data_IF_267412286372
#
_entry.id   IF_267412286372
#
_cell.length_a   1.000
_cell.length_b   1.000
_cell.length_c   1.000
_cell.angle_alpha   90.00
_cell.angle_beta   90.00
_cell.angle_gamma   90.00
#
_symmetry.space_group_name_H-M   'P 1'
#
loop_
_entity.id
_entity.type
_entity.pdbx_description
1 polymer ?
#
# COMPACT_ATOMS: atom_id res chain seq x y z
N UNK A 1 7.90 -2.03 -13.45
CA UNK A 1 7.83 -0.66 -13.04
C UNK A 1 9.47 0.07 -13.56
N UNK A 2 9.83 0.92 -13.95
CA UNK A 2 10.82 1.99 -13.85
C UNK A 2 11.73 1.57 -13.02
N UNK A 3 12.84 1.41 -12.55
CA UNK A 3 14.05 0.78 -11.50
C UNK A 3 14.02 2.22 -10.92
N UNK A 4 13.65 3.33 -11.83
CA UNK A 4 14.15 4.77 -10.56
C UNK A 4 12.84 5.10 -9.84
N UNK A 5 11.82 4.12 -10.22
CA UNK A 5 10.38 4.43 -9.36
C UNK A 5 9.92 3.28 -7.94
N UNK A 6 11.50 2.41 -8.54
CA UNK A 6 11.03 1.30 -7.03
C UNK A 6 11.91 1.92 -5.93
N UNK A 7 10.69 1.11 -4.62
CA UNK A 7 11.38 1.75 -3.67
C UNK A 7 12.62 0.81 -3.18
N UNK A 8 12.90 0.06 -3.70
CA UNK A 8 14.46 -0.55 -3.24
C UNK A 8 14.97 -0.77 -4.60
N UNK A 9 15.05 -0.46 -5.74
CA UNK A 9 15.94 -0.79 -7.13
C UNK A 9 16.34 0.57 -7.19
N UNK A 10 16.89 1.85 -6.63
CA UNK A 10 17.55 2.60 -6.16
C UNK A 10 17.82 3.18 -5.02
N UNK A 11 18.73 3.83 -4.73
CA UNK A 11 19.45 4.45 -3.72
C UNK A 11 18.04 6.20 -3.39
N UNK A 12 17.64 6.60 -4.12
CA UNK A 12 16.82 7.43 -4.08
C UNK A 12 15.70 7.84 -5.03
N UNK A 13 14.83 6.96 -4.85
CA UNK A 13 13.68 6.37 -6.01
C UNK A 13 12.72 7.62 -5.99
N UNK A 14 11.86 7.74 -7.17
CA UNK A 14 11.15 8.77 -7.42
C UNK A 14 9.68 8.63 -6.47
N UNK A 15 9.24 7.46 -5.94
CA UNK A 15 8.20 6.91 -5.40
C UNK A 15 8.37 8.09 -3.53
N UNK A 16 9.59 8.11 -2.92
CA UNK A 16 10.05 8.15 -1.91
C UNK A 16 9.96 9.87 -1.48
N UNK A 17 9.85 10.58 -3.07
CA UNK A 17 9.61 11.97 -2.57
C UNK A 17 8.79 12.11 -2.19
N UNK A 18 7.14 11.99 -2.15
CA UNK A 18 6.39 11.81 -2.18
C UNK A 18 5.85 10.57 -0.87
N UNK A 19 6.18 10.01 -0.29
CA UNK A 19 5.95 8.80 0.47
C UNK A 19 6.57 9.06 2.03
N UNK A 20 8.05 9.55 1.80
CA UNK A 20 8.82 9.79 3.30
C UNK A 20 7.91 11.11 3.89
N UNK A 21 7.62 12.12 3.48
CA UNK A 21 6.94 13.17 3.62
C UNK A 21 5.79 13.12 4.88
N UNK A 22 5.27 11.59 3.96
CA UNK A 22 3.71 11.16 4.61
C UNK A 22 4.13 10.31 5.73
N UNK A 23 5.14 9.64 5.72
CA UNK A 23 5.45 8.83 7.07
C UNK A 23 6.35 10.05 8.16
N UNK A 24 7.14 11.23 7.85
CA UNK A 24 7.13 12.13 8.85
C UNK A 24 6.14 12.70 9.46
N UNK A 25 5.19 13.22 9.03
CA UNK A 25 3.85 13.75 9.10
C UNK A 25 3.15 12.94 9.79
N UNK A 26 2.95 11.72 9.85
CA UNK A 26 2.38 10.66 10.54
C UNK A 26 3.27 10.43 12.00
N UNK A 27 4.00 11.13 12.13
CA UNK A 27 5.75 10.83 13.37
C UNK A 27 6.28 9.47 13.05
N UNK A 28 6.67 9.43 11.79
CA UNK A 28 7.75 8.14 12.01
C UNK A 28 9.26 9.58 11.25
N UNK A 29 10.12 9.99 12.01
CA UNK A 29 10.85 10.85 11.26
C UNK A 29 11.62 9.49 10.14
N UNK A 30 11.62 9.08 9.89
CA UNK A 30 12.49 8.43 8.43
C UNK A 30 12.48 9.63 7.45
N UNK A 31 14.00 9.13 6.90
CA UNK A 31 14.81 10.08 5.95
C UNK A 31 14.57 9.30 4.61
N UNK A 32 14.71 8.23 4.66
CA UNK A 32 15.21 7.22 3.29
C UNK A 32 14.11 5.67 3.65
N UNK A 33 14.49 4.59 2.69
CA UNK A 33 13.29 3.78 2.96
C UNK A 33 14.22 2.63 4.22
N UNK A 34 15.10 2.52 4.31
CA UNK A 34 16.13 1.89 5.41
C UNK A 34 15.39 1.63 7.27
N UNK A 35 15.12 3.50 6.54
CA UNK A 35 14.35 4.01 8.20
C UNK A 35 13.08 3.24 8.35
N UNK A 36 12.44 3.47 7.33
CA UNK A 36 11.39 3.11 7.12
C UNK A 36 11.22 1.01 7.09
N UNK A 37 12.17 0.37 6.55
CA UNK A 37 12.62 -0.98 6.93
C UNK A 37 12.98 -1.39 7.97
N UNK A 38 13.60 -0.89 9.16
CA UNK A 38 13.55 -0.85 10.36
C UNK A 38 12.43 -0.65 11.28
N UNK A 39 11.87 0.08 10.99
CA UNK A 39 10.02 -0.38 11.80
C UNK A 39 9.27 -0.84 11.86
N UNK A 40 10.07 -2.34 10.78
CA UNK A 40 8.76 -3.18 10.56
C UNK A 40 7.84 -3.20 9.34
N UNK A 41 8.36 -2.07 8.73
CA UNK A 41 7.20 -1.54 7.50
C UNK A 41 7.98 -2.14 6.02
N UNK A 42 7.44 -3.46 5.35
CA UNK A 42 7.74 -3.08 4.05
C UNK A 42 6.54 -2.99 2.82
N UNK A 43 7.28 -1.80 2.25
CA UNK A 43 6.29 -0.88 1.02
C UNK A 43 6.79 -1.66 -0.46
N UNK A 44 5.32 -2.06 -1.08
CA UNK A 44 5.66 -2.70 -2.47
C UNK A 44 4.24 -2.21 -3.34
N UNK A 45 4.64 -2.88 -4.42
CA UNK A 45 3.42 -2.54 -5.69
C UNK A 45 2.68 -3.82 -6.19
N UNK A 46 1.61 -3.79 -5.83
CA UNK A 46 0.81 -4.83 -6.40
C UNK A 46 1.24 -5.09 -7.77
N UNK A 47 0.92 -3.72 -8.47
CA UNK A 47 1.38 -4.61 -10.30
C UNK A 47 3.15 -4.64 -10.13
N UNK A 48 3.66 -5.69 -10.74
CA UNK A 48 5.09 -6.21 -10.73
C UNK A 48 5.51 -5.55 -12.41
N UNK A 49 4.27 -5.49 -13.32
CA UNK A 49 5.09 -5.35 -14.29
C UNK A 49 5.24 -3.68 -14.79
N UNK A 50 5.94 -2.79 -15.48
CA UNK A 50 6.07 -1.26 -15.75
C UNK A 50 4.42 -0.79 -16.59
N UNK A 51 3.91 0.42 -15.82
CA UNK A 51 2.88 0.38 -16.46
C UNK A 51 3.13 1.14 -17.83
N UNK A 52 1.74 0.83 -18.49
CA UNK A 52 1.75 1.50 -20.16
C UNK A 52 1.15 2.88 -20.41
N UNK A 53 0.05 2.77 -19.07
CA UNK A 53 -0.89 3.27 -19.10
C UNK A 53 -1.43 4.37 -18.05
N UNK A 54 -2.44 5.14 -17.83
CA UNK A 54 -3.29 5.67 -16.95
C UNK A 54 -4.19 4.90 -16.01
N UNK A 55 -4.58 3.43 -16.71
CA UNK A 55 -4.99 2.73 -16.06
C UNK A 55 -4.57 1.48 -16.17
N UNK A 56 -4.86 0.79 -15.12
CA UNK A 56 -4.37 -0.72 -14.77
C UNK A 56 -5.19 -1.29 -15.33
N UNK A 57 -5.38 -2.14 -16.17
CA UNK A 57 -6.63 -3.13 -16.35
C UNK A 57 -6.38 -4.47 -15.40
N UNK A 58 -7.45 -5.00 -15.61
CA UNK A 58 -7.51 -6.28 -14.71
C UNK A 58 -6.30 -7.31 -14.98
N UNK A 59 -6.16 -8.10 -15.97
CA UNK A 59 -5.20 -8.71 -16.56
C UNK A 59 -4.73 -8.21 -16.33
N UNK A 60 -3.88 -7.19 -16.04
CA UNK A 60 -1.99 -6.72 -15.51
C UNK A 60 -1.98 -7.17 -13.90
N UNK A 61 -3.48 -6.87 -13.66
CA UNK A 61 -3.23 -7.15 -12.05
C UNK A 61 -3.38 -9.20 -11.85
N UNK A 62 -3.95 -9.26 -12.37
CA UNK A 62 -3.81 -11.20 -12.54
C UNK A 62 -2.05 -11.55 -12.68
N UNK A 63 -1.77 -11.00 -13.32
CA UNK A 63 -0.51 -11.76 -14.18
C UNK A 63 0.76 -11.32 -12.79
N UNK A 64 0.04 -9.92 -12.13
CA UNK A 64 1.09 -9.94 -11.10
C UNK A 64 1.15 -10.48 -9.74
N UNK A 65 -0.66 -11.26 -9.41
CA UNK A 65 -0.82 -11.48 -8.18
C UNK A 65 -0.17 -12.78 -7.92
N UNK A 66 0.77 -13.88 -8.50
CA UNK A 66 1.37 -15.18 -8.44
C UNK A 66 3.17 -14.20 -7.35
N UNK A 67 3.51 -13.28 -7.97
CA UNK A 67 4.37 -12.59 -7.04
C UNK A 67 4.45 -11.76 -6.12
N UNK A 68 3.09 -11.42 -5.79
CA UNK A 68 2.35 -10.62 -4.58
C UNK A 68 1.86 -11.61 -4.03
N UNK A 69 1.39 -12.80 -3.93
CA UNK A 69 1.43 -13.77 -2.94
C UNK A 69 2.79 -14.02 -2.33
N UNK A 70 3.75 -14.69 -3.26
CA UNK A 70 5.21 -14.68 -3.08
C UNK A 70 5.45 -13.83 -1.74
N UNK A 71 5.05 -12.73 -2.08
CA UNK A 71 6.25 -11.47 -1.40
C UNK A 71 5.59 -11.61 0.68
N UNK A 72 3.82 -11.67 0.27
CA UNK A 72 3.35 -11.92 1.33
C UNK A 72 3.35 -12.72 1.99
N UNK A 73 3.62 -14.05 1.60
CA UNK A 73 4.46 -15.06 1.84
C UNK A 73 6.01 -14.83 2.94
N UNK A 74 6.79 -13.91 2.47
CA UNK A 74 8.13 -13.86 3.15
C UNK A 74 7.49 -13.41 4.34
N UNK A 75 6.84 -12.40 4.86
CA UNK A 75 6.32 -11.95 5.93
C UNK A 75 5.10 -12.32 6.78
N UNK A 76 5.46 -13.57 7.51
CA UNK A 76 4.60 -14.74 8.30
C UNK A 76 3.71 -13.52 9.38
N UNK A 77 4.62 -13.13 10.14
CA UNK A 77 3.97 -12.25 11.18
C UNK A 77 3.20 -10.87 11.01
N UNK A 78 3.01 -10.60 9.56
CA UNK A 78 2.44 -9.41 9.57
C UNK A 78 1.36 -9.15 10.45
N UNK A 79 1.17 -8.12 10.68
CA UNK A 79 0.30 -7.53 11.48
C UNK A 79 -1.01 -7.05 11.11
N UNK A 80 -0.69 -5.63 9.68
CA UNK A 80 -1.06 -4.90 9.40
C UNK A 80 -0.84 -4.89 7.91
N UNK A 81 -1.57 -4.51 6.52
CA UNK A 81 -1.58 -4.28 5.28
C UNK A 81 -2.70 -3.30 4.96
N UNK A 82 -1.46 -1.95 4.50
CA UNK A 82 -2.10 -0.98 4.12
C UNK A 82 -2.41 -1.41 2.60
N UNK A 83 -3.47 -0.55 2.51
CA UNK A 83 -3.73 -1.15 0.82
C UNK A 83 -4.20 0.52 0.16
N UNK A 84 -3.01 1.08 -0.34
CA UNK A 84 -2.93 2.20 -0.74
C UNK A 84 -3.10 2.78 -2.14
N UNK A 85 -4.75 2.85 -2.38
CA UNK A 85 -5.62 3.08 -3.76
C UNK A 85 -5.98 1.54 -4.02
N UNK A 86 -6.95 2.27 -4.99
CA UNK A 86 -7.74 1.39 -5.51
C UNK A 86 -6.99 0.13 -6.36
N UNK A 87 -6.04 0.00 -7.12
CA UNK A 87 -4.86 -0.84 -7.65
C UNK A 87 -4.81 -1.85 -6.53
N UNK A 88 -4.32 -1.91 -5.00
CA UNK A 88 -4.27 -1.98 -4.15
C UNK A 88 -5.61 -3.09 -3.51
N UNK A 89 -6.26 -2.37 -3.41
CA UNK A 89 -7.51 -2.90 -2.76
C UNK A 89 -7.85 -4.13 -4.11
N UNK A 90 -8.03 -3.80 -5.49
CA UNK A 90 -8.68 -4.83 -6.30
C UNK A 90 -7.38 -6.08 -6.33
N UNK A 91 -6.34 -5.69 -6.37
CA UNK A 91 -5.42 -6.78 -6.00
C UNK A 91 -5.41 -7.61 -4.65
N UNK A 92 -5.51 -7.28 -3.63
CA UNK A 92 -5.78 -8.07 -2.69
C UNK A 92 -7.06 -8.73 -2.50
N UNK A 93 -8.34 -8.10 -2.58
CA UNK A 93 -9.81 -8.93 -3.44
C UNK A 93 -9.46 -10.16 -4.02
N UNK A 94 -8.83 -9.85 -5.16
CA UNK A 94 -8.79 -10.99 -5.93
C UNK A 94 -8.05 -12.20 -5.30
N UNK A 95 -6.77 -11.89 -4.74
CA UNK A 95 -5.85 -12.89 -3.51
C UNK A 95 -7.10 -13.46 -2.67
N UNK A 96 -7.38 -12.69 -1.76
CA UNK A 96 -8.83 -13.30 -0.98
C UNK A 96 -9.46 -14.01 -1.52
N UNK A 97 -10.42 -13.64 -2.53
CA UNK A 97 -11.31 -14.44 -2.96
C UNK A 97 -10.99 -15.92 -3.85
N UNK A 98 -9.72 -15.83 -3.81
CA UNK A 98 -9.28 -16.87 -4.54
C UNK A 98 -9.06 -17.90 -3.13
N UNK A 99 -8.22 -17.82 -2.49
CA UNK A 99 -8.49 -18.09 -0.93
C UNK A 99 -9.68 -18.65 -0.25
N UNK A 100 -10.57 -18.04 -0.32
CA UNK A 100 -11.67 -17.96 0.69
C UNK A 100 -12.86 -18.02 -0.16
N UNK A 101 -13.15 -17.42 -1.25
CA UNK A 101 -14.17 -17.27 -2.09
C UNK A 101 -15.00 -15.88 -1.70
N UNK A 102 -14.50 -14.70 -1.16
CA UNK A 102 -14.77 -12.89 -0.81
C UNK A 102 -14.05 -12.42 -0.76
N UNK A 103 -14.32 -11.37 -0.83
CA UNK A 103 -13.51 -9.96 -1.19
C UNK A 103 -13.62 -9.74 0.51
N UNK A 104 -11.96 -9.51 0.78
CA UNK A 104 -12.04 -8.79 2.10
C UNK A 104 -11.93 -7.80 2.26
N UNK A 105 -12.48 -6.69 1.30
CA UNK A 105 -12.57 -5.35 1.57
C UNK A 105 -13.53 -5.18 0.64
N UNK A 106 -15.17 -4.56 1.01
CA UNK A 106 -16.16 -4.23 0.74
C UNK A 106 -15.76 -2.96 -0.56
N UNK A 107 -17.04 -2.93 -1.06
CA UNK A 107 -17.21 -2.38 -2.27
C UNK A 107 -17.68 -1.10 -2.19
N UNK A 108 -16.95 0.08 -1.26
CA UNK A 108 -17.35 0.99 -0.83
C UNK A 108 -16.23 2.16 -1.56
N UNK A 109 -16.40 3.35 -0.67
CA UNK A 109 -15.73 4.28 -1.09
C UNK A 109 -14.23 4.46 -0.33
N UNK A 110 -13.25 4.89 -0.60
CA UNK A 110 -11.79 4.93 0.19
C UNK A 110 -12.40 5.57 1.56
N UNK A 111 -12.92 6.34 1.13
CA UNK A 111 -13.34 7.48 2.40
C UNK A 111 -14.32 6.91 3.60
N UNK A 112 -14.77 6.52 3.27
CA UNK A 112 -15.41 5.56 4.46
C UNK A 112 -15.21 3.49 4.85
N UNK A 113 -13.91 3.19 3.93
CA UNK A 113 -13.42 2.07 4.37
C UNK A 113 -12.58 2.51 5.58
N UNK A 114 -11.71 3.90 5.32
CA UNK A 114 -10.50 3.93 6.18
C UNK A 114 -10.67 4.02 7.54
N UNK A 115 -11.99 4.06 7.71
CA UNK A 115 -12.49 4.17 9.38
C UNK A 115 -13.36 2.94 9.90
N UNK A 116 -13.19 2.34 8.85
CA UNK A 116 -14.24 0.37 9.30
C UNK A 116 -12.98 -0.22 9.24
N UNK A 117 -13.35 -0.73 10.21
CA UNK A 117 -12.21 -2.14 11.13
C UNK A 117 -12.51 -3.07 10.69
N UNK A 118 -11.90 -3.57 9.19
CA UNK A 118 -11.28 -4.55 8.51
C UNK A 118 -10.33 -5.87 9.12
N UNK A 119 -10.60 -6.91 9.17
CA UNK A 119 -9.78 -8.11 9.04
C UNK A 119 -9.41 -8.74 7.97
N UNK A 120 -8.49 -9.55 7.42
CA UNK A 120 -8.17 -10.66 6.94
C UNK A 120 -7.64 -11.66 7.77
N UNK A 121 -7.95 -12.69 8.31
CA UNK A 121 -7.84 -13.76 9.09
C UNK A 121 -7.39 -12.68 10.91
N UNK A 122 -6.25 -12.54 11.07
CA UNK A 122 -5.65 -11.89 12.28
C UNK A 122 -5.63 -10.57 11.80
N UNK A 123 -5.04 -10.17 10.26
CA UNK A 123 -4.19 -9.02 9.54
C UNK A 123 -5.51 -7.99 9.46
N UNK A 124 -4.95 -6.72 10.70
CA UNK A 124 -5.95 -5.52 10.31
C UNK A 124 -5.54 -5.24 8.90
N UNK A 125 -6.59 -4.80 8.21
CA UNK A 125 -6.60 -4.33 6.33
C UNK A 125 -6.94 -2.48 6.97
N UNK A 126 -5.98 -1.79 6.33
CA UNK A 126 -6.31 -0.55 6.32
C UNK A 126 -6.29 -0.12 4.61
N UNK A 127 -7.63 -0.20 4.26
CA UNK A 127 -7.68 0.83 3.05
C UNK A 127 -7.36 2.07 2.76
N UNK A 128 -6.61 3.14 1.89
CA UNK A 128 -5.67 4.51 2.16
C UNK A 128 -6.21 4.71 0.73
N UNK A 129 -5.46 5.88 0.59
CA UNK A 129 -5.74 6.94 -0.30
C UNK A 129 -3.92 6.59 -1.22
N UNK A 130 -3.38 6.29 -2.43
CA UNK A 130 -2.10 6.08 -2.94
C UNK A 130 -1.30 7.37 -2.40
N UNK A 131 -0.24 7.28 -2.27
CA UNK A 131 0.94 8.05 -1.49
C UNK A 131 2.22 8.30 -2.70
N UNK A 132 1.72 7.37 -3.58
CA UNK A 132 2.92 7.77 -4.94
C UNK A 132 2.49 8.60 -5.94
N UNK A 133 3.04 9.44 -6.76
CA UNK A 133 2.69 9.74 -7.77
C UNK A 133 2.64 11.64 -7.45
N UNK A 134 2.53 12.42 -8.22
CA UNK A 134 2.39 14.02 -7.92
C UNK A 134 0.97 14.50 -7.75
N UNK A 135 -0.10 13.42 -8.18
CA UNK A 135 -1.51 13.64 -7.78
C UNK A 135 -1.35 14.13 -5.87
N UNK A 136 -0.98 13.42 -5.06
CA UNK A 136 -0.91 13.54 -3.61
C UNK A 136 -0.52 15.06 -3.41
N UNK A 137 0.30 15.33 -3.99
CA UNK A 137 1.50 16.68 -3.37
C UNK A 137 0.41 17.90 -3.50
N UNK A 138 -0.59 17.76 -4.61
CA UNK A 138 -2.19 18.86 -4.71
C UNK A 138 -2.80 18.33 -4.12
N UNK A 139 -2.96 17.12 -3.40
CA UNK A 139 -4.75 16.45 -3.26
C UNK A 139 -4.59 16.63 -1.76
N UNK A 140 -4.09 17.59 -0.91
CA UNK A 140 -4.13 17.88 0.40
C UNK A 140 -5.03 17.51 1.31
N UNK A 141 -6.32 17.12 1.07
CA UNK A 141 -6.70 16.86 2.05
C UNK A 141 -6.60 15.03 1.95
N UNK A 142 -6.17 14.22 1.05
CA UNK A 142 -6.12 13.11 0.80
C UNK A 142 -4.69 12.60 1.22
N UNK A 143 -3.64 13.27 1.04
CA UNK A 143 -2.25 13.26 1.89
C UNK A 143 -2.40 13.68 3.37
N UNK A 144 -3.45 14.77 4.13
CA UNK A 144 -3.81 14.67 5.69
C UNK A 144 -4.48 13.20 5.88
N UNK A 145 -5.05 12.97 5.04
CA UNK A 145 -6.06 11.26 5.95
C UNK A 145 -5.14 9.78 5.70
N UNK A 146 -4.10 10.35 4.37
CA UNK A 146 -3.26 9.25 4.53
C UNK A 146 -2.31 9.27 5.41
N UNK A 147 -2.16 10.43 5.60
CA UNK A 147 -0.88 10.33 7.11
C UNK A 147 -1.41 10.05 8.35
N UNK A 148 -2.82 10.17 8.62
CA UNK A 148 -3.77 9.88 9.78
C UNK A 148 -3.37 8.28 9.99
N UNK A 149 -3.99 7.67 8.35
CA UNK A 149 -3.58 6.00 8.70
C UNK A 149 -2.79 5.85 8.77
N UNK A 150 -1.67 6.24 8.22
CA UNK A 150 -0.05 5.81 8.75
C UNK A 150 0.18 5.63 10.15
N UNK A 151 -0.62 6.90 10.80
CA UNK A 151 -0.62 7.00 12.32
C UNK A 151 -1.00 6.11 12.81
N UNK A 152 -2.22 5.36 12.32
CA UNK A 152 -3.28 4.29 12.76
C UNK A 152 -2.33 3.08 12.82
N UNK A 153 -1.58 2.87 11.77
CA UNK A 153 -0.58 1.56 11.49
C UNK A 153 0.28 1.72 12.45
N UNK A 154 1.17 2.61 12.81
CA UNK A 154 1.77 2.76 13.26
C UNK A 154 1.61 2.37 15.06
N UNK A 155 0.61 2.58 15.43
CA UNK A 155 0.02 2.02 16.53
C UNK A 155 0.02 0.88 16.61
N UNK A 156 -0.68 0.48 15.33
CA UNK A 156 -0.99 -1.29 15.55
C UNK A 156 0.39 -1.87 15.16
N UNK A 157 1.51 -1.65 14.82
CA UNK A 157 2.29 -2.77 14.89
C UNK A 157 3.34 -2.41 15.99
N UNK A 158 3.32 -1.41 17.67
CA UNK A 158 3.97 -1.06 18.10
C UNK A 158 3.84 -2.19 19.06
#
# INVERSE_FOLDING_TARGET
SDPSQDFYGSPDPDYLKTTIPLFQKAGLPAQNIQDILQTGIYITNAVKTPKSDYTIERSTIETSLPYLEKELSLFPNTKVIMLMGDVAKKAFNMLTKKATGKNAVPSTSTYKLRTTELYYETIRIIPSYIITGGNILIEKSKAQMASQDITTMLRLIQ
#
